data_IF_450048308364
#
_entry.id   IF_450048308364
#
_cell.length_a   1.000
_cell.length_b   1.000
_cell.length_c   1.000
_cell.angle_alpha   90.00
_cell.angle_beta   90.00
_cell.angle_gamma   90.00
#
_symmetry.space_group_name_H-M   'P 1'
#
loop_
_entity.id
_entity.type
_entity.pdbx_description
1 polymer ?
#
# COMPACT_ATOMS: atom_id res chain seq x y z
N UNK A 1 -12.30 14.12 16.47
CA UNK A 1 -13.07 15.48 15.52
C UNK A 1 -11.93 15.01 14.29
N UNK A 2 -10.59 14.05 14.06
CA UNK A 2 -10.14 13.85 12.69
C UNK A 2 -10.88 13.03 11.68
N UNK A 3 -11.82 12.46 12.16
CA UNK A 3 -12.51 11.87 11.11
C UNK A 3 -13.68 12.93 10.08
N UNK A 4 -14.07 13.66 11.24
CA UNK A 4 -14.98 14.14 10.76
C UNK A 4 -14.15 15.49 9.73
N UNK A 5 -13.23 15.95 10.04
CA UNK A 5 -12.02 16.30 8.81
C UNK A 5 -11.60 16.03 7.16
N UNK A 6 -11.64 14.12 7.58
CA UNK A 6 -11.66 13.83 6.59
C UNK A 6 -12.74 13.30 5.55
N UNK A 7 -14.05 13.10 6.69
CA UNK A 7 -15.35 13.36 5.82
C UNK A 7 -15.14 14.61 4.85
N UNK A 8 -14.99 15.93 5.79
CA UNK A 8 -15.57 16.71 5.39
C UNK A 8 -14.34 17.40 3.39
N UNK A 9 -13.55 16.43 3.65
CA UNK A 9 -12.75 17.08 2.75
C UNK A 9 -12.48 15.80 1.63
N UNK A 10 -14.12 14.95 1.14
CA UNK A 10 -13.80 13.95 1.05
C UNK A 10 -13.32 12.64 0.55
N UNK A 11 -12.18 12.47 1.73
CA UNK A 11 -11.67 11.12 1.56
C UNK A 11 -11.93 10.04 1.98
N UNK A 12 -12.56 9.12 1.19
CA UNK A 12 -12.63 7.77 1.47
C UNK A 12 -11.48 6.86 2.63
N UNK A 13 -11.78 7.06 3.55
CA UNK A 13 -10.69 6.87 4.92
C UNK A 13 -10.59 4.87 4.62
N UNK A 14 -9.85 4.86 4.56
CA UNK A 14 -9.15 3.22 4.30
C UNK A 14 -8.27 3.88 6.12
N UNK A 15 -8.73 2.93 7.11
CA UNK A 15 -7.63 2.84 7.81
C UNK A 15 -6.55 2.00 8.14
N UNK A 16 -5.48 2.39 7.63
CA UNK A 16 -4.41 1.15 8.01
C UNK A 16 -3.79 1.35 9.13
N UNK A 17 -4.05 0.29 10.03
CA UNK A 17 -3.05 0.27 11.55
C UNK A 17 -2.15 -0.49 11.50
N UNK A 18 -0.97 -0.81 11.48
CA UNK A 18 0.13 -1.00 12.24
C UNK A 18 0.48 -1.07 13.54
N UNK A 19 0.69 -2.60 14.30
CA UNK A 19 0.64 -2.84 15.41
C UNK A 19 -0.20 -4.33 15.55
N UNK A 20 0.18 -4.70 17.13
CA UNK A 20 -0.86 -5.70 17.67
C UNK A 20 -2.06 -5.58 17.37
N UNK A 21 -3.19 -6.30 17.32
CA UNK A 21 -4.66 -6.30 17.14
C UNK A 21 -5.08 -5.50 18.64
N UNK A 22 -4.51 -5.76 19.42
CA UNK A 22 -5.03 -4.87 20.67
C UNK A 22 -5.25 -3.11 20.09
N UNK A 23 -3.87 -2.87 20.14
CA UNK A 23 -3.52 -1.56 19.64
C UNK A 23 -4.55 -1.22 18.38
N UNK A 24 -4.70 -2.04 17.56
CA UNK A 24 -6.14 -1.39 16.85
C UNK A 24 -7.38 -1.77 17.05
N UNK A 25 -7.66 -2.55 17.87
CA UNK A 25 -8.95 -2.15 18.25
C UNK A 25 -9.54 -0.83 18.97
N UNK A 26 -8.52 -0.27 19.96
CA UNK A 26 -8.10 0.56 20.50
C UNK A 26 -8.24 1.61 19.66
N UNK A 27 -7.67 1.57 18.47
CA UNK A 27 -7.76 2.65 17.78
C UNK A 27 -9.23 2.59 17.01
N UNK A 28 -9.71 1.58 16.75
CA UNK A 28 -11.27 1.55 15.92
C UNK A 28 -12.43 1.99 16.52
N UNK A 29 -12.25 1.85 18.03
CA UNK A 29 -13.03 2.27 19.01
C UNK A 29 -13.26 3.71 19.14
N UNK A 30 -11.68 4.45 19.48
CA UNK A 30 -11.55 6.08 19.70
C UNK A 30 -12.02 6.39 18.72
N UNK A 31 -11.90 5.85 17.18
CA UNK A 31 -12.15 6.70 16.27
C UNK A 31 -13.71 6.48 15.45
N UNK A 32 -14.50 5.98 16.14
CA UNK A 32 -15.56 5.73 15.96
C UNK A 32 -15.77 5.24 14.16
N UNK A 33 -15.11 4.02 14.05
CA UNK A 33 -14.74 3.61 12.76
C UNK A 33 -15.67 2.78 11.87
N UNK A 34 -16.31 2.03 13.32
CA UNK A 34 -16.99 0.84 12.65
C UNK A 34 -18.36 1.13 11.22
N UNK A 35 -18.92 2.46 11.19
CA UNK A 35 -19.99 3.02 9.64
C UNK A 35 -19.14 3.19 8.75
N UNK A 36 -18.16 3.11 8.61
CA UNK A 36 -16.97 3.17 7.24
C UNK A 36 -16.79 1.38 6.71
N UNK A 37 -17.53 1.06 6.33
CA UNK A 37 -16.92 -0.32 6.31
C UNK A 37 -16.91 -1.05 4.67
N UNK A 38 -16.40 0.03 3.76
CA UNK A 38 -16.08 -0.04 2.36
C UNK A 38 -14.72 -0.67 2.17
N UNK A 39 -13.45 0.05 3.39
CA UNK A 39 -12.54 -0.52 3.05
C UNK A 39 -11.62 -1.13 4.65
N UNK A 40 -12.27 -1.40 5.12
CA UNK A 40 -11.07 -1.48 6.59
C UNK A 40 -10.31 -2.90 6.69
N UNK A 41 -9.10 -3.05 7.13
CA UNK A 41 -8.16 -4.18 6.67
C UNK A 41 -7.22 -3.65 8.18
N UNK A 42 -7.34 -5.10 8.71
CA UNK A 42 -6.00 -5.07 9.86
C UNK A 42 -4.89 -5.63 8.78
N UNK A 43 -3.65 -4.54 8.80
CA UNK A 43 -2.04 -5.17 8.18
C UNK A 43 -1.28 -5.29 9.46
N UNK A 44 -0.50 -6.24 8.65
CA UNK A 44 0.89 -6.87 9.46
C UNK A 44 0.31 -7.21 10.64
N UNK A 45 -0.66 -8.18 11.11
CA UNK A 45 -1.28 -8.09 12.72
C UNK A 45 -0.36 -9.32 13.73
N UNK A 46 0.25 -10.35 12.39
CA UNK A 46 1.23 -11.45 12.86
C UNK A 46 2.57 -11.29 12.39
N UNK A 47 3.79 -12.26 12.53
CA UNK A 47 5.01 -12.02 12.45
C UNK A 47 4.74 -12.68 10.82
N UNK A 48 5.34 -11.86 9.92
CA UNK A 48 5.73 -11.68 8.25
C UNK A 48 6.17 -13.51 7.76
N UNK A 49 7.32 -14.22 8.84
CA UNK A 49 7.40 -14.89 8.80
C UNK A 49 7.41 -16.17 9.18
N UNK A 50 5.69 -15.94 9.38
CA UNK A 50 4.55 -16.98 9.79
C UNK A 50 3.37 -17.30 8.98
N UNK A 51 3.11 -17.24 7.97
CA UNK A 51 1.92 -17.51 6.83
C UNK A 51 0.99 -18.34 7.48
N UNK A 52 1.36 -19.35 7.82
CA UNK A 52 0.17 -20.18 8.98
C UNK A 52 -0.59 -19.35 10.17
N UNK A 53 -0.30 -18.67 9.88
CA UNK A 53 -0.82 -17.48 11.54
C UNK A 53 -1.61 -16.59 10.86
N UNK A 54 -1.12 -15.84 9.68
CA UNK A 54 -1.99 -15.38 9.04
C UNK A 54 -3.61 -16.05 8.21
N UNK A 55 -3.06 -17.28 7.82
CA UNK A 55 -4.09 -18.19 7.37
C UNK A 55 -4.98 -18.78 8.37
N UNK A 56 -4.57 -19.12 9.72
CA UNK A 56 -5.52 -19.33 11.13
C UNK A 56 -5.82 -18.10 11.14
N UNK A 57 -5.59 -17.04 11.33
CA UNK A 57 -6.11 -15.48 11.58
C UNK A 57 -7.30 -14.78 10.72
N UNK A 58 -6.91 -15.01 9.22
CA UNK A 58 -7.79 -15.04 8.21
C UNK A 58 -9.22 -15.45 8.65
N UNK A 59 -9.10 -16.92 8.58
CA UNK A 59 -10.26 -18.12 8.72
C UNK A 59 -10.79 -17.81 10.17
N UNK A 60 -10.41 -16.99 10.85
CA UNK A 60 -11.59 -16.74 12.43
C UNK A 60 -12.04 -15.08 12.45
N UNK A 61 -11.00 -14.20 11.90
CA UNK A 61 -11.48 -12.79 11.61
C UNK A 61 -12.19 -12.68 11.11
N UNK A 62 -13.60 -11.81 11.24
CA UNK A 62 -14.29 -11.44 10.34
C UNK A 62 -13.99 -10.29 9.22
N UNK A 63 -13.12 -9.55 10.09
CA UNK A 63 -12.33 -8.16 9.10
C UNK A 63 -11.03 -8.61 8.14
N UNK A 64 -11.05 -8.25 7.03
CA UNK A 64 -10.20 -8.60 6.00
C UNK A 64 -8.35 -8.40 6.76
N UNK A 65 -7.49 -8.98 6.51
CA UNK A 65 -6.45 -9.14 6.81
C UNK A 65 -5.51 -8.47 5.20
N UNK A 66 -4.52 -7.94 5.56
CA UNK A 66 -3.70 -7.23 4.73
C UNK A 66 -2.92 -7.57 5.27
N UNK A 67 -1.51 -7.71 4.24
CA UNK A 67 -0.31 -7.71 4.54
C UNK A 67 1.04 -8.09 3.46
N UNK A 68 1.84 -8.75 3.48
CA UNK A 68 3.02 -8.85 2.20
C UNK A 68 4.15 -7.64 2.00
N UNK A 69 4.13 -6.77 2.41
CA UNK A 69 4.88 -5.51 2.44
C UNK A 69 6.17 -6.00 2.14
N UNK A 70 6.25 -7.09 3.21
CA UNK A 70 7.89 -7.84 3.64
C UNK A 70 8.16 -9.05 2.49
N UNK A 71 7.79 -9.39 2.06
CA UNK A 71 7.04 -10.72 0.90
C UNK A 71 8.16 -10.44 -0.28
N UNK A 72 8.92 -11.22 -0.99
CA UNK A 72 9.56 -11.07 -2.09
C UNK A 72 9.27 -11.77 -3.11
N UNK A 73 9.23 -11.00 -4.28
CA UNK A 73 8.91 -12.22 -5.81
C UNK A 73 7.61 -12.12 -5.84
N UNK A 74 7.43 -12.86 -7.10
CA UNK A 74 6.18 -13.96 -7.00
C UNK A 74 5.80 -14.84 -6.51
N UNK A 75 7.03 -15.57 -6.24
CA UNK A 75 6.79 -17.08 -5.52
C UNK A 75 6.50 -17.06 -4.04
N UNK A 76 7.12 -16.00 -3.12
CA UNK A 76 5.96 -15.87 -1.64
C UNK A 76 4.85 -15.06 -1.95
N UNK A 77 4.50 -13.92 -3.13
CA UNK A 77 3.28 -13.93 -3.26
C UNK A 77 1.93 -15.15 -3.63
N UNK A 78 2.69 -16.11 -4.24
CA UNK A 78 1.96 -17.11 -4.95
C UNK A 78 1.42 -18.20 -3.36
N UNK A 79 3.03 -18.31 -3.23
CA UNK A 79 2.41 -18.92 -1.76
C UNK A 79 1.34 -18.19 -0.38
N UNK A 80 1.67 -16.73 -0.60
CA UNK A 80 0.40 -16.50 0.71
C UNK A 80 -1.12 -16.66 0.01
N UNK A 81 -1.19 -16.67 -1.65
CA UNK A 81 -2.33 -17.06 -2.15
C UNK A 81 -3.17 -18.51 -2.19
N UNK A 82 -1.27 -19.59 -2.44
CA UNK A 82 -1.91 -20.91 -2.33
C UNK A 82 -2.79 -21.53 -0.83
N UNK A 83 -2.22 -20.54 0.37
CA UNK A 83 -2.33 -20.75 1.46
C UNK A 83 -3.58 -20.31 1.84
N UNK A 84 -4.27 -19.28 1.28
CA UNK A 84 -5.34 -18.26 1.40
C UNK A 84 -5.01 -17.81 2.83
N UNK A 85 -3.61 -17.01 2.96
CA UNK A 85 -3.42 -16.72 3.96
C UNK A 85 -3.43 -15.15 4.57
N UNK A 86 -3.92 -14.03 3.33
CA UNK A 86 -4.57 -13.15 3.74
C UNK A 86 -5.16 -12.51 2.45
N UNK A 87 -6.46 -11.25 2.67
CA UNK A 87 -7.13 -10.94 1.49
C UNK A 87 -6.29 -9.88 0.64
N UNK A 88 -5.73 -9.09 1.34
CA UNK A 88 -5.12 -8.04 0.41
C UNK A 88 -3.71 -7.90 0.36
N UNK A 89 -3.48 -8.00 -0.67
CA UNK A 89 -2.00 -8.03 -0.85
C UNK A 89 -0.95 -6.74 -1.11
N UNK A 90 0.00 -6.71 0.02
CA UNK A 90 0.37 -5.19 -0.21
C UNK A 90 1.91 -5.37 -0.90
N UNK A 91 2.12 -6.02 -1.93
CA UNK A 91 3.48 -6.80 -2.48
C UNK A 91 4.18 -4.85 -2.67
N UNK A 92 5.26 -4.61 -1.67
CA UNK A 92 5.83 -3.11 -1.98
C UNK A 92 7.01 -3.58 -2.94
N UNK A 93 7.22 -2.41 -4.31
CA UNK A 93 7.89 -2.86 -5.03
C UNK A 93 9.58 -2.63 -4.76
N UNK A 94 9.66 -2.16 -4.42
CA UNK A 94 11.73 -1.89 -3.33
C UNK A 94 11.45 -3.47 -2.64
N UNK A 95 10.45 -4.03 -2.27
CA UNK A 95 10.84 -5.31 -1.51
C UNK A 95 10.52 -6.62 -2.62
N UNK A 96 9.38 -6.48 -3.58
CA UNK A 96 8.94 -7.69 -4.07
C UNK A 96 9.83 -7.83 -5.34
N UNK A 97 10.62 -7.42 -5.54
CA UNK A 97 11.42 -7.14 -7.12
C UNK A 97 10.98 -6.06 -8.14
N UNK A 98 10.81 -4.98 -8.00
CA UNK A 98 10.33 -3.97 -8.61
C UNK A 98 9.17 -3.68 -9.42
N UNK A 99 8.53 -2.78 -10.43
CA UNK A 99 7.86 -2.84 -11.47
C UNK A 99 7.51 -3.99 -11.81
N UNK A 100 8.33 -4.51 -12.74
CA UNK A 100 7.91 -5.86 -13.69
C UNK A 100 7.49 -6.86 -12.91
N UNK A 101 8.28 -7.07 -11.59
CA UNK A 101 7.98 -8.15 -10.50
C UNK A 101 6.38 -8.21 -10.02
N UNK A 102 6.28 -7.05 -9.64
CA UNK A 102 4.87 -6.37 -8.73
C UNK A 102 3.79 -6.20 -10.13
N UNK A 103 4.32 -5.97 -11.31
CA UNK A 103 3.06 -6.31 -12.45
C UNK A 103 2.77 -7.54 -12.86
N UNK A 104 3.55 -8.77 -12.73
CA UNK A 104 3.19 -9.80 -12.99
C UNK A 104 2.46 -10.68 -11.51
N UNK A 105 3.32 -10.01 -10.33
CA UNK A 105 2.22 -10.67 -9.21
C UNK A 105 0.41 -9.71 -9.32
N UNK A 106 0.21 -8.50 -9.52
CA UNK A 106 -0.82 -8.03 -10.13
C UNK A 106 -1.74 -9.21 -10.83
N UNK A 107 -0.92 -9.29 -12.21
CA UNK A 107 -1.39 -10.49 -13.62
C UNK A 107 -1.91 -11.73 -12.57
N UNK A 108 -1.17 -12.45 -11.61
CA UNK A 108 -1.12 -13.51 -11.00
C UNK A 108 -2.46 -13.44 -9.48
N UNK A 109 -2.54 -12.49 -9.41
CA UNK A 109 -3.63 -12.09 -8.29
C UNK A 109 -4.87 -12.16 -9.03
N UNK A 110 -5.12 -11.71 -10.50
CA UNK A 110 -5.99 -11.50 -10.84
C UNK A 110 -6.29 -13.10 -10.94
N UNK A 111 -5.80 -13.76 -11.24
CA UNK A 111 -6.72 -15.44 -11.99
C UNK A 111 -6.66 -15.71 -10.42
N UNK A 112 -6.56 -15.23 -9.04
CA UNK A 112 -6.70 -15.75 -7.98
C UNK A 112 -7.85 -14.80 -7.11
N UNK A 113 -8.65 -14.31 -7.59
CA UNK A 113 -9.46 -13.25 -7.42
C UNK A 113 -9.32 -12.23 -6.24
N UNK A 114 -7.99 -11.87 -6.03
CA UNK A 114 -7.73 -10.97 -5.28
C UNK A 114 -7.04 -10.03 -5.09
N UNK A 115 -6.98 -8.94 -4.06
CA UNK A 115 -6.71 -7.84 -4.82
C UNK A 115 -5.36 -7.63 -4.16
N UNK A 116 -4.60 -6.41 -5.19
CA UNK A 116 -3.25 -6.09 -4.71
C UNK A 116 -3.29 -4.16 -4.36
N UNK A 117 -2.62 -4.02 -3.29
CA UNK A 117 -2.77 -2.45 -2.96
C UNK A 117 -1.32 -2.32 -2.53
N UNK A 118 -0.31 -1.83 -3.34
CA UNK A 118 0.97 -1.52 -3.24
C UNK A 118 1.00 -1.14 -1.91
N UNK A 119 2.28 -1.54 -1.17
CA UNK A 119 2.68 -0.55 0.09
C UNK A 119 3.52 0.65 -0.18
N UNK A 120 2.90 1.80 0.84
CA UNK A 120 3.20 2.94 0.18
C UNK A 120 4.77 3.67 0.50
N UNK A 121 5.46 2.45 0.44
CA UNK A 121 6.83 2.68 0.21
C UNK A 121 7.49 4.05 -0.36
N UNK A 122 6.68 3.75 -2.08
CA UNK A 122 6.91 4.06 -2.93
C UNK A 122 6.19 4.65 -3.48
N UNK A 123 5.57 5.97 -3.60
CA UNK A 123 4.10 6.68 -4.05
C UNK A 123 4.21 6.72 -5.63
N UNK A 124 5.38 7.70 -5.87
CA UNK A 124 5.10 7.65 -7.77
C UNK A 124 5.32 6.05 -8.35
N UNK A 125 6.52 5.26 -8.00
CA UNK A 125 6.46 3.87 -8.36
C UNK A 125 4.30 3.32 -8.62
N UNK A 126 4.58 3.27 -7.31
CA UNK A 126 2.67 2.32 -6.83
C UNK A 126 1.93 3.14 -7.67
N UNK A 127 1.98 4.60 -8.35
CA UNK A 127 1.24 4.67 -9.08
C UNK A 127 0.93 4.60 -10.27
N UNK A 128 2.09 4.19 -11.24
CA UNK A 128 2.46 3.60 -12.38
C UNK A 128 1.81 2.28 -12.16
N UNK A 129 2.01 1.38 -11.46
CA UNK A 129 1.91 -0.10 -11.15
C UNK A 129 0.30 -0.24 -11.22
N UNK A 130 -0.21 0.97 -10.64
CA UNK A 130 -1.95 0.94 -10.13
C UNK A 130 -2.29 1.51 -11.19
N UNK A 131 -2.09 2.59 -12.36
CA UNK A 131 -2.64 3.01 -13.37
C UNK A 131 -2.30 1.96 -14.47
N UNK A 132 -1.70 1.16 -14.49
CA UNK A 132 -1.19 0.18 -15.57
C UNK A 132 -2.39 -1.20 -14.69
N UNK A 133 -2.62 -1.16 -14.30
CA UNK A 133 -3.86 -2.30 -13.89
C UNK A 133 -5.11 -2.30 -13.93
N UNK A 134 -6.03 -2.92 -13.86
CA UNK A 134 -7.68 -2.68 -13.64
C UNK A 134 -8.24 -2.41 -12.10
N UNK A 135 -8.75 -2.07 -12.10
CA UNK A 135 -9.35 -1.19 -10.81
C UNK A 135 -10.25 -2.23 -9.87
N UNK A 136 -10.34 -3.63 -10.36
CA UNK A 136 -11.00 -4.73 -9.74
C UNK A 136 -9.30 -5.11 -9.04
N UNK A 137 -8.46 -5.09 -9.26
CA UNK A 137 -7.24 -5.68 -9.12
C UNK A 137 -6.12 -5.03 -8.09
N UNK A 138 -6.02 -3.82 -8.67
CA UNK A 138 -5.67 -2.80 -7.80
C UNK A 138 -6.52 -1.39 -7.72
N UNK A 139 -7.57 -1.84 -6.93
CA UNK A 139 -8.80 -0.51 -6.46
C UNK A 139 -8.26 0.79 -5.74
N UNK A 140 -7.02 0.54 -5.42
CA UNK A 140 -6.52 1.73 -4.35
C UNK A 140 -5.01 1.39 -4.55
N UNK A 141 -4.12 2.44 -4.05
CA UNK A 141 -2.61 2.44 -3.82
C UNK A 141 -2.50 3.02 -1.83
N UNK A 142 -2.05 2.43 -1.66
CA UNK A 142 -1.48 3.45 -0.39
C UNK A 142 -0.24 4.61 -0.53
N UNK A 143 -0.90 5.55 0.36
CA UNK A 143 -0.05 6.59 -0.19
C UNK A 143 0.05 7.25 1.90
N UNK A 144 1.48 6.86 2.45
CA UNK A 144 1.54 7.43 3.83
C UNK A 144 1.86 8.88 3.74
N UNK A 145 1.10 9.96 3.89
CA UNK A 145 1.11 10.91 3.94
C UNK A 145 2.24 11.68 4.23
N UNK A 146 2.50 11.43 5.58
CA UNK A 146 2.98 12.28 6.57
C UNK A 146 4.63 11.58 6.16
N UNK A 147 4.87 10.37 5.57
CA UNK A 147 5.91 9.38 5.67
C UNK A 147 6.72 10.07 4.09
N UNK A 148 5.56 10.41 2.93
CA UNK A 148 6.30 11.08 2.05
C UNK A 148 6.12 12.66 1.55
N UNK A 149 6.65 12.94 2.72
CA UNK A 149 7.58 14.46 2.77
C UNK A 149 8.75 14.22 2.90
N UNK A 150 9.45 13.19 3.72
CA UNK A 150 10.64 13.33 3.47
C UNK A 150 11.10 11.82 2.09
N UNK A 151 10.02 11.08 2.30
CA UNK A 151 10.28 10.03 0.68
C UNK A 151 10.47 10.75 -0.29
N UNK A 152 9.55 11.88 -0.52
CA UNK A 152 9.91 12.61 -1.96
C UNK A 152 10.70 13.86 -1.92
N UNK A 153 11.21 13.81 -0.44
CA UNK A 153 11.71 15.46 -0.16
C UNK A 153 12.41 16.15 -1.56
N UNK A 154 13.35 15.65 -2.03
CA UNK A 154 14.29 15.58 -3.03
C UNK A 154 13.83 15.32 -4.60
N UNK A 155 12.71 14.96 -4.70
CA UNK A 155 11.72 15.35 -5.56
C UNK A 155 11.53 16.67 -6.11
N UNK A 156 11.43 17.15 -7.55
CA UNK A 156 10.84 18.65 -7.99
C UNK A 156 9.90 18.15 -7.89
N UNK A 157 9.00 17.29 -8.36
CA UNK A 157 7.65 17.23 -8.27
C UNK A 157 7.08 15.92 -7.70
N UNK A 158 6.74 16.39 -6.54
CA UNK A 158 6.44 14.78 -5.50
C UNK A 158 5.16 14.54 -5.63
N UNK A 159 4.67 13.40 -5.81
CA UNK A 159 3.47 12.68 -6.10
C UNK A 159 2.75 13.23 -4.81
N UNK A 160 1.63 14.04 -4.67
CA UNK A 160 0.57 14.49 -3.40
C UNK A 160 -1.14 13.60 -3.71
N UNK A 161 -1.72 13.29 -3.16
CA UNK A 161 -3.10 13.20 -2.88
C UNK A 161 -3.54 14.50 -3.08
N UNK A 162 -5.01 14.72 -3.81
CA UNK A 162 -5.48 16.26 -3.93
C UNK A 162 -7.27 15.34 -3.73
N UNK A 163 -8.06 15.90 -2.29
CA UNK A 163 -9.06 15.53 -1.92
C UNK A 163 -9.37 14.05 -2.28
N UNK A 164 -8.24 13.22 -2.01
CA UNK A 164 -7.92 11.58 -1.54
C UNK A 164 -7.79 11.04 -2.74
N UNK A 165 -7.65 11.63 -3.73
CA UNK A 165 -7.21 10.94 -5.00
C UNK A 165 -6.02 10.82 -5.51
N UNK A 166 -4.61 10.09 -6.49
CA UNK A 166 -3.89 10.66 -6.75
C UNK A 166 -4.14 10.52 -8.31
N UNK A 167 -3.40 11.95 -9.02
CA UNK A 167 -3.38 11.83 -10.68
C UNK A 167 -2.74 10.80 -11.56
N UNK A 168 -2.75 10.23 -12.30
CA UNK A 168 -2.32 9.63 -13.09
C UNK A 168 -0.50 10.68 -13.43
N UNK A 169 0.58 10.68 -13.39
CA UNK A 169 1.91 11.15 -13.81
C UNK A 169 2.10 11.75 -14.97
N UNK A 170 2.04 12.79 -15.82
CA UNK A 170 1.97 13.10 -16.99
C UNK A 170 3.17 12.99 -17.72
N UNK A 171 4.50 13.18 -16.60
CA UNK A 171 5.73 13.43 -17.21
C UNK A 171 6.16 11.80 -17.72
N UNK A 172 7.54 11.76 -18.80
CA UNK A 172 7.82 10.46 -19.18
C UNK A 172 7.82 9.66 -18.01
N UNK A 173 8.29 7.98 -18.20
CA UNK A 173 8.64 6.89 -16.89
C UNK A 173 8.13 7.39 -15.80
N UNK A 174 8.42 7.43 -14.85
CA UNK A 174 8.27 7.45 -13.45
C UNK A 174 8.22 8.81 -12.90
N UNK A 175 8.58 9.60 -13.07
CA UNK A 175 8.72 10.79 -13.00
C UNK A 175 9.23 11.25 -11.84
N UNK A 176 10.60 10.50 -11.43
CA UNK A 176 11.69 10.88 -10.20
C UNK A 176 12.74 11.63 -10.86
N UNK A 177 11.81 12.86 -11.06
CA UNK A 177 13.15 14.06 -11.37
C UNK A 177 14.00 14.39 -10.06
N UNK A 178 14.39 14.81 -10.17
CA UNK A 178 15.19 15.91 -8.83
C UNK A 178 15.30 16.90 -8.92
N UNK A 179 15.16 17.69 -7.55
CA UNK A 179 15.07 19.12 -7.41
C UNK A 179 16.52 19.66 -7.12
N UNK A 180 17.05 20.06 -8.54
CA UNK A 180 18.49 20.78 -8.26
C UNK A 180 18.77 21.70 -6.90
N UNK A 181 17.71 22.65 -6.48
CA UNK A 181 17.32 23.51 -5.47
C UNK A 181 17.95 22.78 -4.19
N UNK A 182 17.70 21.55 -4.28
CA UNK A 182 17.58 20.72 -2.73
C UNK A 182 18.84 20.27 -2.57
N UNK A 183 20.19 20.41 -4.07
CA UNK A 183 21.74 19.26 -4.04
C UNK A 183 22.11 20.38 -3.42
N UNK A 184 23.24 20.26 -2.72
CA UNK A 184 24.36 20.96 -2.15
C UNK A 184 25.80 20.72 -3.20
N UNK A 185 25.89 19.07 -3.30
CA UNK A 185 27.00 19.00 -4.28
C UNK A 185 27.03 17.52 -4.87
N UNK A 186 27.05 17.32 -5.99
CA UNK A 186 27.06 16.24 -6.65
C UNK A 186 28.23 15.72 -7.07
N UNK A 187 28.83 14.53 -6.77
CA UNK A 187 29.75 13.49 -7.21
C UNK A 187 29.73 12.43 -8.22
N UNK A 188 30.36 12.19 -9.60
CA UNK A 188 30.55 11.00 -10.00
C UNK A 188 31.23 10.19 -9.29
N UNK A 189 31.31 9.19 -9.13
CA UNK A 189 32.11 7.66 -8.87
C UNK A 189 32.56 7.19 -10.25
N UNK A 190 33.71 7.63 -10.60
CA UNK A 190 34.19 6.60 -11.85
C UNK A 190 35.09 5.15 -11.10
#
# INVERSE_FOLDING_TARGET
>A
ETISHFKKAGIQLALLTNGSSESQNKKIERFGLAPLFSYIFIEEPVLPDLPQSYARLRAACPITIAGGELEYTRWGAKMLMDMEAIDVYQMDPIMAGGISEVNKICTLASAYDVQVIPHGGSVPVNAQISFAQNSVVTPMMECLVAWQKIAQFFLKNPVKPVNGFITPPTAPGVGLELDESKIESEREIN
#
